data_IF_525926431402
#
_entry.id   IF_525926431402
#
_cell.length_a   1.000
_cell.length_b   1.000
_cell.length_c   1.000
_cell.angle_alpha   90.00
_cell.angle_beta   90.00
_cell.angle_gamma   90.00
#
_symmetry.space_group_name_H-M   'P 1'
#
loop_
_entity.id
_entity.type
_entity.pdbx_description
1 polymer ?
#
# COMPACT_ATOMS: atom_id res chain seq x y z
N UNK A 1 -18.66 -12.11 -36.27
CA UNK A 1 -17.32 -11.08 -35.17
C UNK A 1 -18.74 -9.92 -34.78
N UNK A 2 -18.86 -10.22 -33.84
CA UNK A 2 -19.51 -9.25 -32.80
C UNK A 2 -18.86 -7.83 -32.81
N UNK A 3 -19.89 -7.18 -33.39
CA UNK A 3 -19.08 -5.63 -33.24
C UNK A 3 -18.84 -5.01 -32.34
N UNK A 4 -17.54 -4.68 -32.32
CA UNK A 4 -17.21 -4.54 -30.79
C UNK A 4 -17.68 -2.86 -30.74
N UNK A 5 -18.68 -2.97 -29.53
CA UNK A 5 -19.55 -1.47 -29.27
C UNK A 5 -18.96 -1.17 -27.83
N UNK A 6 -18.11 -0.06 -27.42
CA UNK A 6 -17.97 0.87 -26.63
C UNK A 6 -19.17 1.10 -25.83
N UNK A 7 -19.38 0.61 -24.40
CA UNK A 7 -20.55 1.48 -23.98
C UNK A 7 -20.56 3.25 -23.53
N UNK A 8 -20.97 3.92 -24.09
CA UNK A 8 -21.03 5.79 -23.65
C UNK A 8 -21.24 5.89 -22.39
N UNK A 9 -21.01 7.31 -22.39
CA UNK A 9 -20.79 7.71 -20.89
C UNK A 9 -22.34 7.70 -20.60
N UNK A 10 -23.03 7.98 -21.48
CA UNK A 10 -24.67 8.25 -21.19
C UNK A 10 -25.35 6.63 -20.82
N UNK A 11 -24.66 5.88 -21.76
CA UNK A 11 -25.25 4.45 -21.24
C UNK A 11 -24.66 4.31 -19.56
N UNK A 12 -23.43 4.36 -19.24
CA UNK A 12 -23.14 4.28 -17.72
C UNK A 12 -24.36 4.77 -16.77
N UNK A 13 -24.13 6.38 -16.96
CA UNK A 13 -24.81 7.22 -16.29
C UNK A 13 -26.22 6.51 -16.10
N UNK A 14 -27.05 6.02 -17.74
CA UNK A 14 -28.60 6.03 -17.50
C UNK A 14 -28.57 4.87 -16.42
N UNK A 15 -27.49 3.20 -17.11
CA UNK A 15 -27.56 2.08 -15.85
C UNK A 15 -27.47 2.54 -14.52
N UNK A 16 -26.61 3.61 -14.24
CA UNK A 16 -26.48 4.53 -12.45
C UNK A 16 -27.57 4.57 -12.41
N UNK A 17 -28.32 5.54 -12.91
CA UNK A 17 -29.25 6.21 -12.58
C UNK A 17 -30.40 5.30 -12.48
N UNK A 18 -30.83 4.16 -12.99
CA UNK A 18 -31.79 3.08 -12.89
C UNK A 18 -31.59 2.24 -11.55
N UNK A 19 -30.12 1.85 -11.48
CA UNK A 19 -29.54 1.26 -9.85
C UNK A 19 -30.09 2.30 -8.96
N UNK A 20 -29.82 3.73 -8.95
CA UNK A 20 -29.91 4.65 -7.53
C UNK A 20 -31.79 4.74 -7.64
N UNK A 21 -32.82 4.93 -8.14
CA UNK A 21 -34.21 4.03 -8.29
C UNK A 21 -34.31 3.42 -7.92
N UNK A 22 -33.45 2.30 -8.15
CA UNK A 22 -34.07 0.60 -7.23
C UNK A 22 -33.34 1.09 -5.85
N UNK A 23 -32.70 1.29 -5.74
CA UNK A 23 -31.85 1.44 -4.48
C UNK A 23 -32.99 2.21 -3.40
N UNK A 24 -33.65 3.89 -3.80
CA UNK A 24 -33.97 4.46 -3.22
C UNK A 24 -36.10 3.71 -3.17
N UNK A 25 -35.92 2.52 -4.01
CA UNK A 25 -37.78 2.24 -3.70
C UNK A 25 -37.24 1.15 -2.07
N UNK A 26 -36.54 0.49 -2.38
CA UNK A 26 -36.24 -0.11 -1.08
C UNK A 26 -35.45 0.53 0.19
N UNK A 27 -35.16 1.78 0.29
CA UNK A 27 -34.56 2.55 1.06
C UNK A 27 -33.28 2.35 1.59
N UNK A 28 -32.70 1.97 0.67
CA UNK A 28 -31.20 1.99 0.64
C UNK A 28 -30.31 2.91 -0.37
N UNK A 29 -29.49 3.53 0.81
CA UNK A 29 -28.94 5.00 0.63
C UNK A 29 -27.31 4.01 -0.59
N UNK A 30 -27.60 5.25 -1.29
CA UNK A 30 -25.95 4.90 -2.04
C UNK A 30 -25.18 5.94 -1.40
N UNK A 31 -23.49 5.68 -1.97
CA UNK A 31 -22.41 6.15 -1.35
C UNK A 31 -22.60 7.79 -2.13
N UNK A 32 -23.63 8.35 -3.29
CA UNK A 32 -23.66 9.23 -3.48
C UNK A 32 -24.64 10.10 -2.81
N UNK A 33 -25.14 9.73 -1.49
CA UNK A 33 -26.32 10.61 -0.86
C UNK A 33 -25.53 10.71 0.65
N UNK A 34 -24.71 9.64 0.82
CA UNK A 34 -24.21 9.68 1.90
C UNK A 34 -22.88 11.13 2.06
N UNK A 35 -22.21 11.21 0.58
CA UNK A 35 -21.10 11.85 0.64
C UNK A 35 -21.97 13.81 0.84
N UNK A 36 -22.94 13.66 -0.02
CA UNK A 36 -23.93 15.16 0.26
C UNK A 36 -24.14 15.18 2.47
N UNK A 37 -24.32 14.19 2.33
CA UNK A 37 -24.49 14.19 4.02
C UNK A 37 -22.87 14.86 4.98
N UNK A 38 -21.98 14.61 4.43
CA UNK A 38 -20.63 14.93 4.70
C UNK A 38 -20.18 16.06 4.49
N UNK A 39 -21.09 16.77 3.40
CA UNK A 39 -20.30 18.17 2.70
C UNK A 39 -21.20 19.49 3.48
N UNK A 40 -20.53 20.37 4.11
CA UNK A 40 -18.85 20.62 4.11
C UNK A 40 -18.19 19.48 4.88
N UNK A 41 -16.86 19.22 4.14
CA UNK A 41 -16.23 18.59 5.08
C UNK A 41 -15.42 19.34 6.28
N UNK A 42 -14.94 18.62 7.50
CA UNK A 42 -14.38 18.97 8.21
C UNK A 42 -13.05 19.79 7.89
N UNK A 43 -12.95 21.56 7.52
CA UNK A 43 -12.05 21.86 7.36
C UNK A 43 -10.19 21.88 7.67
N UNK A 44 -9.95 20.81 9.05
CA UNK A 44 -9.15 20.94 9.74
C UNK A 44 -8.64 19.44 8.96
N UNK A 45 -9.59 18.66 9.20
CA UNK A 45 -9.32 17.70 8.20
C UNK A 45 -8.70 17.34 6.85
N UNK A 46 -9.37 18.34 5.90
CA UNK A 46 -8.73 18.30 4.41
C UNK A 46 -8.00 19.07 4.49
N UNK A 47 -7.27 19.99 5.40
CA UNK A 47 -5.87 20.69 5.34
C UNK A 47 -5.15 19.84 6.15
N UNK A 48 -5.80 18.85 6.79
CA UNK A 48 -4.64 18.15 7.42
C UNK A 48 -4.04 18.33 8.53
N UNK A 49 -4.45 18.97 9.64
CA UNK A 49 -3.75 20.21 10.47
C UNK A 49 -4.46 19.78 11.65
N UNK A 50 -5.34 19.00 11.65
CA UNK A 50 -5.60 17.98 13.38
C UNK A 50 -5.08 16.93 13.24
N UNK A 51 -4.70 16.86 14.75
CA UNK A 51 -3.61 15.84 14.91
C UNK A 51 -4.66 14.57 16.12
N UNK A 52 -4.28 13.58 16.13
CA UNK A 52 -5.35 12.22 17.21
C UNK A 52 -4.35 11.54 17.82
N UNK A 53 -2.96 11.68 17.33
CA UNK A 53 -2.22 10.43 17.86
C UNK A 53 -1.69 10.21 19.29
N UNK A 54 -2.23 10.82 19.69
CA UNK A 54 -1.59 10.86 21.25
C UNK A 54 -3.34 11.08 22.40
N UNK A 55 -3.38 10.73 23.86
CA UNK A 55 -4.66 11.02 24.58
C UNK A 55 -4.41 12.90 24.91
N UNK A 56 -2.86 12.85 25.18
CA UNK A 56 -3.21 14.89 25.35
C UNK A 56 -3.58 15.53 24.34
N UNK A 57 -4.00 14.64 23.05
CA UNK A 57 -4.88 15.91 22.30
C UNK A 57 -6.35 15.59 22.63
N UNK A 58 -7.10 15.56 21.19
CA UNK A 58 -6.78 15.99 19.82
C UNK A 58 -6.13 17.66 20.25
N UNK A 59 -5.27 17.95 18.79
CA UNK A 59 -5.32 19.10 18.49
C UNK A 59 -5.57 19.65 17.40
N UNK A 60 -5.46 20.77 17.37
CA UNK A 60 -6.15 21.52 16.08
C UNK A 60 -4.55 22.93 15.75
N UNK A 61 -3.93 22.58 14.59
CA UNK A 61 -3.26 23.79 14.62
C UNK A 61 -4.36 25.23 14.16
N UNK A 62 -4.09 26.36 14.62
CA UNK A 62 -4.72 27.82 14.28
C UNK A 62 -3.48 28.47 14.32
N UNK A 63 -3.86 30.11 13.66
CA UNK A 63 -2.97 31.03 14.31
C UNK A 63 -2.66 31.57 15.82
N UNK A 64 -3.62 31.13 16.44
CA UNK A 64 -3.92 31.38 18.03
C UNK A 64 -3.16 30.23 18.76
N UNK A 65 -3.02 29.35 18.04
CA UNK A 65 -2.56 27.37 18.73
C UNK A 65 -1.62 26.90 17.64
N UNK A 66 -0.11 27.88 17.30
CA UNK A 66 0.65 27.22 16.09
C UNK A 66 1.13 26.11 16.18
N UNK A 67 0.97 25.55 17.21
CA UNK A 67 1.44 23.72 17.67
C UNK A 67 0.43 23.13 18.67
N UNK A 68 0.48 21.51 18.70
CA UNK A 68 -0.27 20.96 19.26
C UNK A 68 0.91 21.00 20.47
N UNK A 69 -0.16 19.97 21.96
CA UNK A 69 0.15 20.19 23.07
C UNK A 69 1.87 19.81 23.33
N UNK A 70 2.14 19.03 22.55
CA UNK A 70 3.48 18.10 22.41
C UNK A 70 4.92 19.20 21.71
N UNK A 71 4.21 20.25 21.35
CA UNK A 71 4.76 21.37 20.43
C UNK A 71 5.49 20.98 18.63
N UNK A 72 4.63 19.99 18.81
CA UNK A 72 4.46 19.55 16.86
C UNK A 72 3.74 20.46 16.65
N UNK A 73 4.19 21.23 15.30
CA UNK A 73 4.21 22.48 14.23
C UNK A 73 3.20 21.53 13.33
N UNK A 74 2.64 22.64 12.13
CA UNK A 74 1.78 22.36 11.44
C UNK A 74 2.72 20.85 10.10
N UNK A 75 3.80 21.16 9.90
CA UNK A 75 4.36 20.72 9.14
C UNK A 75 4.74 19.18 9.62
N UNK A 76 4.89 19.05 10.94
CA UNK A 76 5.10 17.71 11.60
C UNK A 76 3.80 16.93 11.53
N UNK A 77 3.00 18.36 11.78
CA UNK A 77 1.60 17.06 11.80
C UNK A 77 0.96 16.70 10.77
N UNK A 78 1.07 17.61 9.41
CA UNK A 78 0.57 17.07 8.07
C UNK A 78 1.19 15.91 7.53
N UNK A 79 2.63 16.01 7.76
CA UNK A 79 3.73 15.26 7.16
C UNK A 79 3.72 13.57 8.47
N UNK A 80 2.78 13.92 9.25
CA UNK A 80 2.88 12.21 10.14
C UNK A 80 1.40 11.86 9.74
N UNK A 81 0.36 12.95 9.23
CA UNK A 81 -0.93 12.22 9.15
C UNK A 81 -0.74 11.69 7.32
N UNK A 82 0.18 12.49 6.72
CA UNK A 82 -0.48 11.62 5.53
C UNK A 82 1.16 10.13 5.11
N UNK A 83 2.09 10.28 6.26
CA UNK A 83 2.91 9.03 6.19
C UNK A 83 1.92 7.53 6.53
N UNK A 84 1.14 8.54 8.00
CA UNK A 84 0.02 7.04 7.77
C UNK A 84 -1.13 7.01 7.19
N UNK A 85 -1.09 7.73 6.14
CA UNK A 85 -1.88 7.73 5.20
C UNK A 85 -1.43 6.80 4.21
N UNK A 86 -0.56 7.21 3.64
CA UNK A 86 0.76 6.21 2.68
C UNK A 86 1.00 5.00 3.22
N UNK A 87 1.00 4.65 4.52
CA UNK A 87 1.60 3.24 5.20
C UNK A 87 0.31 2.59 4.86
N UNK A 88 -1.01 2.94 5.51
CA UNK A 88 -2.33 2.33 5.17
C UNK A 88 -2.23 2.06 4.12
N UNK A 89 -2.80 2.64 2.80
CA UNK A 89 -2.01 2.13 1.81
C UNK A 89 -1.43 0.60 1.38
N UNK A 90 0.09 0.98 1.89
CA UNK A 90 1.01 -0.07 1.49
C UNK A 90 0.79 -1.42 2.33
N UNK A 91 0.37 -1.27 3.79
CA UNK A 91 -0.51 -2.56 4.77
C UNK A 91 -1.39 -3.20 3.59
N UNK A 92 -2.00 -2.72 2.93
CA UNK A 92 -3.21 -3.22 2.28
C UNK A 92 -2.84 -4.28 1.10
N UNK A 93 -1.83 -3.72 0.38
CA UNK A 93 -0.98 -4.76 -0.46
C UNK A 93 -0.28 -5.46 -0.15
N UNK A 94 0.42 -4.87 0.98
CA UNK A 94 1.24 -5.81 1.69
C UNK A 94 0.76 -7.39 2.03
N UNK A 95 -0.38 -7.32 2.67
CA UNK A 95 -1.14 -8.49 3.42
C UNK A 95 -1.74 -9.28 1.79
N UNK A 96 -2.13 -8.55 0.85
CA UNK A 96 -2.59 -9.20 -0.23
C UNK A 96 -1.59 -9.86 -1.04
N UNK A 97 -0.80 -9.37 -1.02
CA UNK A 97 1.14 -10.42 -1.43
C UNK A 97 1.14 -11.34 -1.02
N UNK A 98 1.21 -11.18 0.62
CA UNK A 98 1.46 -12.54 1.51
C UNK A 98 0.39 -13.38 1.76
N UNK A 99 -0.78 -13.26 1.52
CA UNK A 99 -1.75 -14.22 1.14
C UNK A 99 -1.30 -15.43 -0.25
N UNK A 100 -1.02 -14.19 -1.35
CA UNK A 100 -0.39 -15.10 -2.82
C UNK A 100 0.33 -15.97 -2.57
N UNK A 101 1.90 -15.22 -2.39
CA UNK A 101 3.19 -16.37 -1.19
C UNK A 101 2.38 -17.46 -0.28
N UNK A 102 1.62 -17.49 0.48
CA UNK A 102 0.82 -18.37 1.41
C UNK A 102 0.37 -19.15 0.20
N UNK A 103 -1.19 -18.90 -0.75
CA UNK A 103 -1.31 -19.57 -1.88
C UNK A 103 -0.46 -20.39 -2.47
N UNK A 104 0.34 -19.90 -2.79
CA UNK A 104 1.47 -20.69 -3.88
C UNK A 104 2.41 -21.93 -2.91
N UNK A 105 2.65 -21.58 -1.64
CA UNK A 105 3.03 -22.53 -1.00
C UNK A 105 1.86 -23.78 -0.46
N UNK A 106 0.76 -23.38 0.16
CA UNK A 106 0.14 -24.67 -0.41
C UNK A 106 -0.56 -25.18 -1.63
N UNK A 107 -0.13 -24.72 -2.58
CA UNK A 107 -0.25 -25.19 -3.78
C UNK A 107 0.46 -27.06 -3.99
N UNK A 108 -0.25 -27.83 -4.81
CA UNK A 108 0.00 -29.20 -5.21
C UNK A 108 -0.06 -30.22 -6.21
N UNK A 109 -0.12 -31.08 -6.87
CA UNK A 109 -0.59 -31.39 -8.20
C UNK A 109 -1.88 -31.89 -8.07
N UNK A 110 -2.70 -32.37 -6.75
CA UNK A 110 -3.87 -32.86 -6.18
C UNK A 110 -4.64 -32.10 -5.84
N UNK A 111 -3.93 -30.99 -5.09
CA UNK A 111 -4.48 -29.64 -4.46
C UNK A 111 -5.96 -28.92 -5.39
N UNK A 112 -6.69 -28.10 -4.35
CA UNK A 112 -7.64 -26.92 -4.63
C UNK A 112 -6.77 -26.11 -5.71
N UNK A 113 -5.00 -25.54 -5.07
CA UNK A 113 -4.50 -24.81 -5.89
C UNK A 113 -3.46 -25.86 -6.67
N UNK A 114 -3.23 -25.09 -7.84
CA UNK A 114 -1.51 -25.54 -9.11
C UNK A 114 -1.56 -24.12 -8.84
N UNK A 115 -0.53 -24.99 -9.88
CA UNK A 115 0.45 -24.08 -10.61
C UNK A 115 0.21 -24.32 -11.82
N UNK A 116 -0.42 -22.77 -12.13
CA UNK A 116 -0.90 -22.96 -13.85
C UNK A 116 -0.07 -22.04 -14.88
N UNK A 117 1.05 -21.56 -14.65
CA UNK A 117 2.04 -20.92 -15.26
C UNK A 117 3.50 -21.48 -14.86
N UNK A 118 4.28 -22.56 -15.16
CA UNK A 118 5.29 -23.44 -14.71
C UNK A 118 6.42 -22.15 -15.58
N UNK A 119 6.36 -21.54 -16.55
CA UNK A 119 7.18 -20.96 -17.38
C UNK A 119 7.63 -19.70 -16.45
N UNK A 120 6.71 -19.33 -16.10
CA UNK A 120 6.64 -17.78 -15.22
C UNK A 120 7.22 -17.86 -13.75
N UNK A 121 6.51 -19.55 -13.20
CA UNK A 121 7.75 -20.10 -11.63
C UNK A 121 8.81 -19.98 -12.32
N UNK A 122 9.30 -20.72 -12.92
CA UNK A 122 11.32 -20.94 -13.66
C UNK A 122 11.54 -19.76 -13.41
N UNK A 123 10.94 -18.61 -14.54
CA UNK A 123 11.45 -17.34 -15.27
C UNK A 123 11.68 -16.93 -13.66
N UNK A 124 10.41 -16.43 -12.68
CA UNK A 124 10.83 -15.77 -11.10
C UNK A 124 12.05 -16.44 -10.56
N UNK A 125 11.95 -18.00 -10.44
CA UNK A 125 13.18 -18.60 -9.91
C UNK A 125 14.31 -17.73 -10.15
N UNK A 126 14.42 -17.88 -11.35
CA UNK A 126 15.68 -17.50 -12.15
C UNK A 126 16.32 -16.51 -11.61
N UNK A 127 15.20 -15.41 -11.85
CA UNK A 127 15.57 -14.21 -11.32
C UNK A 127 15.79 -13.79 -9.98
N UNK A 128 15.49 -14.71 -9.10
CA UNK A 128 15.76 -14.87 -7.76
C UNK A 128 17.30 -15.49 -7.21
N UNK A 129 17.83 -16.25 -8.43
CA UNK A 129 18.66 -17.38 -8.29
C UNK A 129 18.44 -18.22 -7.43
N UNK A 130 16.70 -19.17 -7.36
CA UNK A 130 16.67 -19.99 -7.27
C UNK A 130 16.94 -21.21 -7.77
N UNK A 131 17.93 -22.70 -7.54
CA UNK A 131 18.12 -23.65 -8.45
C UNK A 131 16.73 -23.77 -8.75
N UNK A 132 16.86 -24.69 -9.89
CA UNK A 132 15.84 -24.87 -10.80
C UNK A 132 16.22 -26.18 -11.53
N UNK A 133 17.05 -26.85 -11.62
CA UNK A 133 17.75 -27.97 -12.50
C UNK A 133 17.36 -29.35 -11.25
N UNK A 134 16.41 -29.93 -12.12
CA UNK A 134 16.16 -31.49 -11.44
C UNK A 134 14.94 -31.01 -10.63
N UNK A 135 14.70 -30.28 -9.99
CA UNK A 135 13.73 -30.16 -9.08
C UNK A 135 12.41 -30.29 -9.20
N UNK A 136 11.06 -30.60 -8.78
CA UNK A 136 10.01 -30.45 -8.92
C UNK A 136 9.13 -29.64 -8.91
N UNK A 137 8.29 -29.02 -9.93
CA UNK A 137 7.46 -28.30 -9.96
C UNK A 137 6.59 -27.63 -8.48
N UNK A 138 6.07 -28.56 -7.41
CA UNK A 138 5.80 -27.66 -6.52
C UNK A 138 7.04 -27.49 -5.29
N UNK A 139 8.05 -28.27 -5.23
CA UNK A 139 9.11 -27.81 -4.77
C UNK A 139 9.62 -26.27 -4.93
N UNK A 140 10.16 -26.12 -6.00
CA UNK A 140 10.46 -25.15 -6.36
C UNK A 140 9.36 -23.86 -6.21
N UNK A 141 7.86 -24.00 -6.67
CA UNK A 141 6.93 -23.85 -6.12
C UNK A 141 6.64 -22.81 -4.44
N UNK A 142 6.86 -23.63 -3.65
CA UNK A 142 7.00 -23.91 -2.26
C UNK A 142 8.55 -22.76 -1.97
N UNK A 143 9.59 -23.03 -2.15
CA UNK A 143 10.77 -22.21 -2.45
C UNK A 143 10.66 -20.82 -2.83
N UNK A 144 10.08 -20.59 -3.87
CA UNK A 144 9.52 -19.58 -4.36
C UNK A 144 9.06 -18.72 -3.88
N UNK A 145 7.82 -19.30 -2.75
CA UNK A 145 6.48 -18.93 -2.25
C UNK A 145 7.63 -18.41 -0.94
N UNK A 146 8.15 -19.14 -0.24
CA UNK A 146 8.71 -18.57 1.11
C UNK A 146 10.02 -17.54 0.70
N UNK A 147 10.72 -17.57 -0.20
CA UNK A 147 11.58 -16.54 -0.67
C UNK A 147 10.76 -15.10 -0.71
N UNK A 148 9.76 -15.08 -1.18
CA UNK A 148 8.71 -13.99 -1.59
C UNK A 148 8.89 -13.57 0.09
N UNK A 149 7.88 -14.70 1.09
CA UNK A 149 7.28 -14.24 2.53
C UNK A 149 9.06 -14.07 3.44
N UNK A 150 9.88 -14.35 3.07
CA UNK A 150 11.28 -13.53 3.23
C UNK A 150 11.27 -12.10 3.07
N UNK A 151 10.54 -11.37 1.83
CA UNK A 151 10.58 -10.43 0.99
C UNK A 151 10.15 -9.11 2.17
N UNK A 152 9.10 -9.37 2.98
CA UNK A 152 8.04 -9.39 4.04
C UNK A 152 8.73 -8.96 5.34
N UNK A 153 9.78 -9.21 5.76
CA UNK A 153 10.27 -9.87 7.45
C UNK A 153 11.85 -9.81 7.56
N UNK A 154 12.09 -9.49 6.39
CA UNK A 154 14.31 -9.60 6.59
C UNK A 154 14.59 -8.49 7.44
N UNK A 155 15.93 -9.21 8.19
CA UNK A 155 16.78 -8.48 8.86
C UNK A 155 17.56 -7.36 8.42
N UNK A 156 17.92 -7.49 7.08
CA UNK A 156 18.77 -6.82 6.14
C UNK A 156 18.55 -6.92 4.49
N UNK A 157 19.21 -5.33 3.78
CA UNK A 157 18.87 -5.46 2.63
C UNK A 157 17.63 -4.69 2.43
N UNK A 158 17.83 -4.36 0.65
CA UNK A 158 16.59 -4.16 0.32
C UNK A 158 15.34 -5.45 -0.98
N UNK A 159 14.46 -4.84 -1.22
CA UNK A 159 13.82 -5.61 -1.81
C UNK A 159 14.41 -5.78 -3.23
N UNK A 160 13.83 -7.53 -3.16
CA UNK A 160 14.74 -7.84 -4.93
C UNK A 160 14.23 -7.40 -5.86
N UNK A 161 12.72 -6.66 -6.06
CA UNK A 161 12.53 -6.44 -7.59
C UNK A 161 13.04 -5.61 -7.80
N UNK A 162 13.76 -4.13 -6.65
CA UNK A 162 14.02 -3.23 -6.91
C UNK A 162 14.93 -3.28 -8.19
N UNK A 163 15.98 -4.41 -8.39
CA UNK A 163 16.77 -4.85 -9.46
C UNK A 163 16.47 -4.63 -11.09
N UNK A 164 15.08 -4.49 -11.07
CA UNK A 164 14.48 -4.44 -12.09
C UNK A 164 14.05 -2.83 -12.58
N UNK A 165 14.34 -2.05 -11.69
CA UNK A 165 14.47 -0.47 -12.50
C UNK A 165 15.76 -0.72 -12.94
N UNK A 166 15.46 0.62 -14.08
CA UNK A 166 17.01 1.01 -14.62
C UNK A 166 17.61 1.87 -13.06
N UNK A 167 19.00 1.56 -13.92
CA UNK A 167 20.09 1.63 -12.94
C UNK A 167 20.34 2.92 -12.27
N UNK A 168 19.93 3.91 -12.93
CA UNK A 168 20.22 5.34 -12.36
C UNK A 168 19.19 5.50 -11.34
N UNK A 169 17.53 4.86 -11.85
CA UNK A 169 16.72 4.96 -10.67
C UNK A 169 17.01 4.34 -9.71
N UNK A 170 17.91 3.43 -9.52
CA UNK A 170 18.69 2.54 -8.08
C UNK A 170 19.42 3.39 -6.97
N UNK A 171 20.42 4.09 -8.20
CA UNK A 171 20.98 5.19 -7.60
C UNK A 171 20.87 6.14 -7.04
N UNK A 172 19.21 6.88 -7.74
CA UNK A 172 18.34 8.09 -7.03
C UNK A 172 17.99 7.39 -5.67
N UNK A 173 17.25 5.94 -5.72
CA UNK A 173 17.04 5.28 -4.45
C UNK A 173 17.86 5.10 -3.26
N UNK A 174 19.26 4.78 -3.80
CA UNK A 174 20.23 5.13 -2.65
C UNK A 174 21.06 6.08 -2.43
N UNK A 175 20.88 7.21 -3.28
CA UNK A 175 21.61 8.65 -3.02
C UNK A 175 20.53 8.89 -1.74
N UNK A 176 19.00 9.35 -2.48
CA UNK A 176 17.83 9.50 -1.29
C UNK A 176 17.97 9.15 -0.29
N UNK A 177 17.78 7.91 -0.18
CA UNK A 177 18.02 7.18 1.19
C UNK A 177 16.48 7.03 0.83
N UNK A 178 15.75 6.33 0.03
CA UNK A 178 14.30 6.06 -0.42
C UNK A 178 14.26 4.07 -0.91
N UNK A 179 15.18 3.67 -0.88
CA UNK A 179 15.07 2.24 -1.38
C UNK A 179 14.64 1.39 -0.40
N UNK A 180 13.47 0.72 -0.82
CA UNK A 180 12.75 0.24 0.14
C UNK A 180 13.47 -1.35 1.02
N UNK A 181 13.45 -1.54 2.33
CA UNK A 181 13.84 -2.50 2.88
C UNK A 181 13.06 -3.74 2.93
N UNK A 182 12.69 -4.60 4.15
CA UNK A 182 11.42 -5.57 4.34
C UNK A 182 9.67 -4.79 4.17
N UNK A 183 8.72 -4.98 3.82
CA UNK A 183 8.06 -4.69 2.95
C UNK A 183 7.08 -4.32 4.73
N UNK A 184 6.97 -5.22 5.49
CA UNK A 184 6.32 -5.06 6.54
C UNK A 184 7.14 -4.00 7.81
N UNK A 185 8.58 -3.71 8.02
CA UNK A 185 9.61 -3.03 8.00
C UNK A 185 8.91 -1.57 7.92
N UNK A 186 8.35 -1.42 6.27
CA UNK A 186 8.42 -0.02 6.26
C UNK A 186 7.12 0.41 6.48
N UNK A 187 5.86 -0.37 6.90
CA UNK A 187 4.75 0.03 7.62
C UNK A 187 4.91 0.34 9.16
N UNK A 188 5.35 -0.67 9.59
CA UNK A 188 5.98 -0.24 11.48
C UNK A 188 6.92 0.53 11.53
N UNK A 189 7.81 1.06 10.77
CA UNK A 189 8.36 2.14 10.95
C UNK A 189 7.50 3.34 10.62
N UNK A 190 6.78 3.66 9.96
CA UNK A 190 6.07 4.91 9.47
C UNK A 190 5.34 4.98 10.29
N UNK A 191 4.56 3.58 11.09
CA UNK A 191 3.99 3.68 12.22
C UNK A 191 4.89 4.25 13.99
N UNK A 192 6.06 4.11 13.94
CA UNK A 192 6.74 4.50 14.95
C UNK A 192 6.93 5.91 14.72
N UNK A 193 7.85 6.33 13.80
CA UNK A 193 8.22 7.87 13.04
C UNK A 193 7.05 8.66 13.36
N UNK A 194 5.90 8.12 12.80
CA UNK A 194 4.67 8.66 13.69
C UNK A 194 4.01 9.09 14.94
N UNK A 195 4.64 8.28 15.85
CA UNK A 195 4.07 8.49 17.28
C UNK A 195 4.65 9.74 18.12
N UNK A 196 3.92 10.03 18.88
CA UNK A 196 4.34 11.43 19.62
C UNK A 196 6.05 11.34 20.31
N UNK A 197 6.85 11.98 19.81
CA UNK A 197 7.72 12.42 20.58
C UNK A 197 8.78 11.23 19.98
N UNK A 198 8.53 11.10 18.46
CA UNK A 198 9.33 10.41 17.43
C UNK A 198 9.50 11.55 16.62
N UNK A 199 9.50 11.23 14.99
CA UNK A 199 9.94 11.98 13.97
C UNK A 199 8.73 13.28 14.02
N UNK A 200 9.45 14.74 13.83
CA UNK A 200 8.56 16.11 13.59
C UNK A 200 9.43 16.60 12.68
N UNK A 201 9.94 16.10 11.56
CA UNK A 201 10.74 16.74 10.79
C UNK A 201 10.08 16.16 9.27
N UNK A 202 9.36 16.93 8.58
CA UNK A 202 8.51 17.20 7.37
C UNK A 202 9.29 16.34 6.36
N UNK A 203 10.79 16.61 5.97
CA UNK A 203 11.45 16.16 4.91
C UNK A 203 11.59 14.43 5.38
N UNK A 204 11.76 14.33 6.75
CA UNK A 204 12.06 12.78 6.93
C UNK A 204 10.91 11.88 7.01
N UNK A 205 9.98 12.32 7.10
CA UNK A 205 8.88 11.64 7.31
C UNK A 205 7.80 11.99 5.87
N UNK A 206 8.37 12.69 4.83
CA UNK A 206 8.35 12.54 3.31
C UNK A 206 8.90 11.30 2.48
N UNK A 207 10.35 11.15 2.96
CA UNK A 207 10.82 10.36 2.78
C UNK A 207 10.70 8.92 3.06
N UNK A 208 10.07 8.87 4.22
CA UNK A 208 9.29 7.64 4.56
C UNK A 208 8.13 7.32 4.18
N UNK A 209 7.43 8.46 3.43
CA UNK A 209 6.36 8.12 2.61
C UNK A 209 6.61 7.33 1.49
N UNK A 210 7.61 7.66 0.83
CA UNK A 210 7.93 7.84 -0.38
C UNK A 210 8.48 6.33 -0.50
N UNK A 211 9.10 5.62 0.80
CA UNK A 211 9.66 4.60 0.96
C UNK A 211 8.85 3.30 1.22
N UNK A 212 8.00 3.69 2.25
CA UNK A 212 6.51 2.88 1.98
C UNK A 212 5.95 2.69 0.79
N UNK A 213 5.74 3.53 0.43
CA UNK A 213 5.06 3.89 -1.39
C UNK A 213 5.71 2.91 -2.31
N UNK A 214 7.03 2.75 -2.08
CA UNK A 214 7.78 1.83 -3.30
C UNK A 214 7.74 0.71 -2.21
N UNK A 215 8.00 0.29 -1.31
CA UNK A 215 8.20 -1.16 -0.72
C UNK A 215 6.75 -1.54 -0.90
N UNK A 216 6.00 -1.02 -1.21
CA UNK A 216 4.08 -1.36 -2.41
C UNK A 216 4.63 -1.72 -3.45
N UNK A 217 4.87 -0.99 -4.48
CA UNK A 217 5.03 -0.84 -5.84
C UNK A 217 5.87 -1.94 -6.39
N UNK A 218 7.01 -1.89 -5.68
CA UNK A 218 8.43 -2.82 -6.01
C UNK A 218 8.42 -4.29 -4.57
N UNK A 219 7.02 -4.32 -4.24
CA UNK A 219 7.23 -5.65 -2.66
C UNK A 219 5.68 -6.09 -3.07
N UNK A 220 4.79 -5.63 -2.34
CA UNK A 220 3.46 -6.00 -1.95
C UNK A 220 2.69 -6.23 -3.33
N UNK A 221 2.85 -5.36 -4.08
CA UNK A 221 2.17 -5.68 -5.22
C UNK A 221 2.66 -6.53 -6.16
#
# INVERSE_FOLDING_TARGET
>A
MSEFKLTTVEEFEQATNRLLETGAKVGADAWQFRVKNQTPHCKFGEEGVCCRICTMGPCRITPKAPRGICGCDVHGIVGRNFLRFTAGGSATHSDHGREICHTLYESSADGNYKVKDPEKLFRIAKEWDIETEGKDLYDLAHEVAVTGLMEYGKPFGTQRFLKRAPEHTQEIWEREEIAPHAIDREVSRSMHMTHMGCSSKPEALIRQSLRSGLSDGWGGS
#
